data_IF_474094839815
#
_entry.id   IF_474094839815
#
_cell.length_a   1.000
_cell.length_b   1.000
_cell.length_c   1.000
_cell.angle_alpha   90.00
_cell.angle_beta   90.00
_cell.angle_gamma   90.00
#
_symmetry.space_group_name_H-M   'P 1'
#
loop_
_entity.id
_entity.type
_entity.pdbx_description
1 polymer ?
#
# COMPACT_ATOMS: atom_id res chain seq x y z
N UNK A 1 9.70 -48.38 25.40
CA UNK A 1 10.30 -46.92 24.81
C UNK A 1 11.02 -47.12 23.67
N UNK A 2 10.85 -46.22 23.03
CA UNK A 2 11.61 -45.68 21.60
C UNK A 2 10.06 -46.25 20.14
N UNK A 3 9.41 -45.48 20.41
CA UNK A 3 8.11 -44.79 19.24
C UNK A 3 8.79 -43.33 19.61
N UNK A 4 9.78 -42.74 18.96
CA UNK A 4 10.11 -41.69 18.90
C UNK A 4 9.15 -41.25 17.57
N UNK A 5 7.79 -40.36 17.72
CA UNK A 5 6.61 -39.81 17.02
C UNK A 5 7.60 -38.94 16.59
N UNK A 6 8.32 -39.07 15.70
CA UNK A 6 8.66 -37.68 15.08
C UNK A 6 7.27 -36.84 14.03
N UNK A 7 6.75 -36.24 15.03
CA UNK A 7 6.01 -35.04 14.73
C UNK A 7 6.54 -33.68 14.34
N UNK A 8 6.86 -34.54 12.87
CA UNK A 8 6.37 -33.48 11.55
C UNK A 8 6.63 -31.84 12.33
N UNK A 9 7.37 -31.67 12.52
CA UNK A 9 7.76 -30.02 12.11
C UNK A 9 7.59 -29.59 11.08
N UNK A 10 6.13 -29.56 10.80
CA UNK A 10 6.22 -29.07 9.33
C UNK A 10 6.15 -27.66 9.99
N UNK A 11 7.24 -27.02 9.50
CA UNK A 11 7.62 -25.70 9.78
C UNK A 11 6.54 -25.25 8.46
N UNK A 12 5.39 -25.17 8.84
CA UNK A 12 4.18 -24.18 8.08
C UNK A 12 5.36 -22.88 7.75
N UNK A 13 5.74 -22.25 6.50
CA UNK A 13 5.93 -21.15 6.50
C UNK A 13 4.66 -20.27 6.87
N UNK A 14 5.04 -19.72 7.92
CA UNK A 14 3.95 -18.21 8.20
C UNK A 14 4.71 -17.64 7.27
N UNK A 15 4.07 -17.13 5.88
CA UNK A 15 4.30 -16.32 5.15
C UNK A 15 4.18 -15.15 6.27
N UNK A 16 4.86 -13.92 6.89
CA UNK A 16 4.68 -13.30 7.44
C UNK A 16 4.00 -11.70 7.10
N UNK A 17 2.79 -11.70 7.36
CA UNK A 17 1.98 -10.64 6.50
C UNK A 17 2.43 -9.22 7.20
N UNK A 18 3.15 -8.53 7.05
CA UNK A 18 3.19 -6.73 7.60
C UNK A 18 1.81 -6.20 7.35
N UNK A 19 0.94 -5.63 8.66
CA UNK A 19 0.18 -4.63 8.81
C UNK A 19 0.99 -3.11 8.41
N UNK A 20 0.85 -2.69 7.46
CA UNK A 20 1.30 -1.07 6.60
C UNK A 20 0.53 -0.14 7.34
N UNK A 21 -0.72 0.21 7.50
CA UNK A 21 -1.49 1.42 8.28
C UNK A 21 -1.74 1.23 9.43
N UNK A 22 -2.50 2.32 9.81
CA UNK A 22 -2.37 2.51 11.58
C UNK A 22 -3.82 2.23 12.08
N UNK A 23 -4.82 2.60 11.60
CA UNK A 23 -6.31 1.94 12.27
C UNK A 23 -6.39 0.75 11.79
N UNK A 24 -8.10 0.31 12.83
CA UNK A 24 -8.07 -1.21 12.86
C UNK A 24 -9.31 -1.87 11.73
N UNK A 25 -10.21 -0.67 11.35
CA UNK A 25 -10.94 -0.68 10.66
C UNK A 25 -11.08 -1.45 9.15
N UNK A 26 -9.86 -0.63 8.22
CA UNK A 26 -9.56 -1.67 7.40
C UNK A 26 -8.19 -1.95 7.64
N UNK A 27 -7.48 -2.97 7.20
CA UNK A 27 -6.26 -3.55 7.17
C UNK A 27 -5.39 -3.60 5.57
N UNK A 28 -4.44 -2.78 5.63
CA UNK A 28 -3.79 -2.66 4.61
C UNK A 28 -2.68 -4.09 5.03
N UNK A 29 -2.16 -5.18 4.43
CA UNK A 29 -1.42 -5.87 4.38
C UNK A 29 -0.73 -6.42 3.48
N UNK A 30 0.77 -6.33 3.65
CA UNK A 30 1.48 -7.11 2.41
C UNK A 30 2.53 -7.89 2.83
N UNK A 31 2.50 -8.78 2.18
CA UNK A 31 2.12 -10.21 2.16
C UNK A 31 3.61 -10.71 1.87
N UNK A 32 4.51 -10.00 1.65
CA UNK A 32 6.31 -9.89 1.23
C UNK A 32 6.66 -9.69 2.67
N UNK A 33 7.87 -9.61 2.71
CA UNK A 33 8.94 -8.95 3.72
C UNK A 33 9.85 -8.13 3.18
N UNK A 34 10.04 -7.38 1.72
CA UNK A 34 10.81 -6.87 1.23
C UNK A 34 9.78 -6.07 -0.08
N UNK A 35 10.74 -4.91 -0.04
CA UNK A 35 10.64 -4.13 -1.26
C UNK A 35 11.67 -3.88 -2.64
N UNK A 36 11.71 -4.53 -3.92
CA UNK A 36 12.72 -4.45 -4.74
C UNK A 36 12.36 -2.96 -5.46
N UNK A 37 13.86 -2.99 -5.81
CA UNK A 37 14.09 -1.33 -5.82
C UNK A 37 13.54 -1.59 -7.99
N UNK A 38 13.86 -2.93 -8.67
CA UNK A 38 13.82 -3.11 -9.73
C UNK A 38 12.15 -3.35 -10.17
N UNK A 39 11.55 -3.59 -9.43
CA UNK A 39 10.38 -4.07 -9.31
C UNK A 39 9.09 -2.79 -9.35
N UNK A 40 9.82 -1.70 -8.31
CA UNK A 40 9.14 -0.47 -8.04
C UNK A 40 9.58 1.06 -9.75
N UNK A 41 10.67 0.67 -9.99
CA UNK A 41 10.58 0.93 -11.21
C UNK A 41 10.27 0.55 -12.51
N UNK A 42 9.82 -1.08 -12.65
CA UNK A 42 9.39 -1.56 -13.85
C UNK A 42 8.38 -1.35 -14.22
N UNK A 43 7.53 -0.72 -13.39
CA UNK A 43 5.75 -0.31 -13.74
C UNK A 43 5.02 -0.59 -14.37
N UNK A 44 5.33 -2.61 -14.95
CA UNK A 44 4.79 -3.20 -15.46
C UNK A 44 3.89 -4.32 -14.68
N UNK A 45 4.53 -4.52 -13.44
CA UNK A 45 4.01 -5.46 -11.93
C UNK A 45 4.29 -4.62 -11.06
N UNK A 46 3.15 -4.26 -10.94
CA UNK A 46 2.98 -3.16 -9.43
C UNK A 46 2.45 -4.50 -7.84
N UNK A 47 3.22 -4.08 -7.15
CA UNK A 47 2.75 -4.30 -5.65
C UNK A 47 1.66 -4.75 -5.42
N UNK A 48 1.03 -6.21 -4.89
CA UNK A 48 -0.02 -6.13 -4.73
C UNK A 48 -0.91 -6.56 -3.23
N UNK A 49 -1.45 -5.46 -2.57
CA UNK A 49 -1.14 -5.13 -1.16
C UNK A 49 -3.13 -6.21 -0.99
N UNK A 50 -3.00 -6.84 0.31
CA UNK A 50 -4.35 -7.14 0.87
C UNK A 50 -5.17 -6.17 1.68
N UNK A 51 -6.00 -6.09 1.63
CA UNK A 51 -7.26 -4.95 2.06
C UNK A 51 -8.03 -5.88 2.80
N UNK A 52 -8.46 -6.11 4.05
CA UNK A 52 -9.47 -6.46 5.13
C UNK A 52 -10.36 -5.71 5.77
N UNK A 53 -11.63 -5.43 5.42
CA UNK A 53 -12.81 -4.35 6.14
C UNK A 53 -12.58 -5.57 7.35
N UNK A 54 -12.93 -4.74 8.59
CA UNK A 54 -13.01 -5.56 9.65
C UNK A 54 -14.29 -5.25 10.35
N UNK A 55 -15.17 -4.06 9.53
CA UNK A 55 -16.42 -3.56 10.16
C UNK A 55 -17.82 -4.15 9.21
N UNK A 56 -18.71 -3.53 9.85
CA UNK A 56 -20.01 -3.57 8.76
C UNK A 56 -20.28 -2.42 7.98
N UNK A 57 -19.37 -1.41 7.77
CA UNK A 57 -19.71 -0.08 7.07
C UNK A 57 -18.79 -0.84 5.46
N UNK A 58 -19.20 -0.43 4.43
CA UNK A 58 -18.64 -0.32 2.89
C UNK A 58 -17.50 0.89 2.91
N UNK A 59 -16.09 0.78 2.26
CA UNK A 59 -15.37 1.36 1.79
C UNK A 59 -14.89 2.12 0.86
N UNK A 60 -14.73 3.01 0.54
CA UNK A 60 -14.14 3.80 -0.89
C UNK A 60 -12.81 4.15 -0.64
N UNK A 61 -11.87 3.46 -1.08
CA UNK A 61 -10.54 3.63 -1.54
C UNK A 61 -10.25 4.04 -2.50
N UNK A 62 -9.56 5.34 -3.03
CA UNK A 62 -9.11 5.12 -4.37
C UNK A 62 -7.64 4.81 -4.00
N UNK A 63 -7.17 4.14 -5.25
CA UNK A 63 -5.74 3.28 -5.02
C UNK A 63 -5.02 3.86 -5.55
N UNK A 64 -4.84 5.51 -5.70
CA UNK A 64 -4.25 6.43 -5.95
C UNK A 64 -4.11 7.59 -5.40
N UNK A 65 -5.08 7.79 -4.33
CA UNK A 65 -5.05 8.55 -3.58
C UNK A 65 -4.15 8.67 -2.08
N UNK A 66 -2.87 7.39 -2.33
CA UNK A 66 -1.97 7.50 -0.79
C UNK A 66 -1.07 8.82 -1.57
N UNK A 67 -1.29 9.99 -0.70
CA UNK A 67 -0.21 10.87 -0.77
C UNK A 67 0.99 10.57 0.32
N UNK A 68 2.19 10.43 -0.80
CA UNK A 68 3.25 9.68 -0.55
C UNK A 68 4.45 10.76 0.07
N UNK A 69 5.40 10.48 0.84
CA UNK A 69 6.75 11.18 0.88
C UNK A 69 7.74 10.16 1.14
N UNK A 70 7.89 8.93 0.86
CA UNK A 70 8.56 7.98 1.34
C UNK A 70 10.09 8.05 0.88
N UNK A 71 10.50 7.84 1.71
CA UNK A 71 12.27 7.58 1.69
C UNK A 71 13.34 6.58 1.61
N UNK A 72 14.19 6.34 1.37
CA UNK A 72 15.25 5.11 1.44
C UNK A 72 16.43 5.44 2.68
N UNK A 73 16.69 5.04 3.09
CA UNK A 73 17.44 5.07 4.37
C UNK A 73 18.70 3.61 4.29
N UNK A 74 19.88 3.61 5.18
CA UNK A 74 20.54 2.42 5.06
C UNK A 74 19.84 2.30 6.23
N UNK A 75 20.90 1.12 7.01
CA UNK A 75 19.81 0.33 8.40
C UNK A 75 20.51 1.27 9.83
N UNK A 76 21.31 2.05 9.43
CA UNK A 76 22.33 2.67 10.22
C UNK A 76 21.61 4.48 10.15
N UNK A 77 20.53 4.46 9.63
CA UNK A 77 19.19 5.03 9.65
C UNK A 77 20.11 6.88 8.63
N UNK A 78 20.95 6.76 8.13
CA UNK A 78 21.25 7.29 6.60
C UNK A 78 20.40 7.68 6.18
N UNK A 79 20.07 8.95 5.32
CA UNK A 79 18.74 9.18 4.35
C UNK A 79 19.73 8.71 2.46
N UNK A 80 19.07 8.49 1.92
CA UNK A 80 19.90 8.30 1.05
C UNK A 80 18.99 9.11 -0.05
N UNK A 81 20.24 10.06 -0.92
CA UNK A 81 19.43 10.47 -1.84
C UNK A 81 19.14 9.97 -3.32
N UNK A 82 18.43 10.60 -4.27
CA UNK A 82 18.18 9.48 -5.45
C UNK A 82 19.57 10.15 -6.29
N UNK A 83 20.10 9.34 -7.23
CA UNK A 83 20.94 10.16 -8.72
C UNK A 83 20.11 11.08 -9.33
N UNK A 84 18.98 10.74 -9.35
CA UNK A 84 18.10 11.47 -10.77
C UNK A 84 16.42 11.06 -9.78
N UNK A 85 16.03 12.65 -9.60
CA UNK A 85 15.15 12.87 -9.81
C UNK A 85 13.98 12.28 -10.73
N UNK A 86 12.84 11.68 -10.54
CA UNK A 86 11.38 11.17 -11.32
C UNK A 86 10.62 12.28 -11.07
N UNK A 87 10.18 12.96 -12.39
CA UNK A 87 9.00 13.42 -12.03
C UNK A 87 7.94 12.78 -12.53
N UNK A 88 6.92 12.54 -11.82
CA UNK A 88 5.50 11.78 -12.02
C UNK A 88 4.55 13.09 -12.59
N UNK A 89 3.80 12.72 -13.69
CA UNK A 89 2.70 13.33 -14.53
C UNK A 89 1.73 13.19 -13.54
N UNK A 90 0.40 13.97 -13.53
CA UNK A 90 -0.94 14.05 -13.06
C UNK A 90 -1.66 13.41 -13.99
N UNK A 91 -2.21 12.00 -12.82
CA UNK A 91 -2.91 11.24 -13.28
C UNK A 91 -4.56 12.18 -12.81
N UNK A 92 -5.95 12.06 -13.83
CA UNK A 92 -7.04 13.00 -13.74
C UNK A 92 -7.91 12.31 -13.92
N UNK A 93 -8.99 12.01 -13.38
CA UNK A 93 -10.22 11.42 -14.01
C UNK A 93 -11.59 12.44 -14.59
N UNK A 94 -11.79 12.07 -15.28
CA UNK A 94 -12.89 13.07 -16.02
C UNK A 94 -13.92 13.17 -15.97
N UNK A 95 -14.57 11.54 -16.06
CA UNK A 95 -15.90 11.61 -15.73
C UNK A 95 -16.33 10.53 -14.62
N UNK A 96 -17.77 9.97 -14.10
CA UNK A 96 -18.29 9.31 -13.30
C UNK A 96 -17.87 8.10 -13.28
N UNK A 97 -17.95 7.56 -15.05
CA UNK A 97 -17.58 6.35 -15.17
C UNK A 97 -15.95 5.69 -14.77
N UNK A 98 -14.93 6.80 -14.88
CA UNK A 98 -13.57 6.76 -14.40
C UNK A 98 -13.60 5.91 -13.25
N UNK A 99 -14.73 7.30 -12.86
CA UNK A 99 -14.68 6.79 -10.88
C UNK A 99 -14.83 5.50 -10.23
N UNK A 100 -16.13 4.88 -11.14
CA UNK A 100 -16.77 4.10 -10.95
C UNK A 100 -15.48 2.27 -11.47
N UNK A 101 -15.20 2.66 -12.28
CA UNK A 101 -13.95 1.57 -12.81
C UNK A 101 -12.56 1.41 -11.36
N UNK A 102 -11.98 3.09 -11.09
CA UNK A 102 -10.63 2.85 -10.42
C UNK A 102 -11.14 2.74 -8.77
N UNK A 103 -12.00 2.89 -8.75
CA UNK A 103 -12.43 3.50 -7.19
C UNK A 103 -12.41 1.58 -6.46
N UNK A 104 -11.92 1.39 -5.54
CA UNK A 104 -12.22 0.38 -4.64
C UNK A 104 -13.28 0.67 -3.53
N UNK A 105 -14.09 -0.28 -4.18
CA UNK A 105 -15.28 -0.37 -3.19
C UNK A 105 -15.04 -1.66 -2.39
N UNK A 106 -14.88 -1.53 -1.16
CA UNK A 106 -14.53 -2.45 -0.08
C UNK A 106 -15.87 -2.84 0.80
N UNK A 107 -16.59 -3.90 0.48
CA UNK A 107 -18.18 -4.07 1.46
C UNK A 107 -17.55 -4.45 2.84
N UNK A 108 -18.49 -4.86 3.49
CA UNK A 108 -18.55 -5.04 4.95
C UNK A 108 -17.58 -6.40 4.95
N UNK A 109 -16.31 -7.29 5.73
CA UNK A 109 -15.87 -7.87 5.94
C UNK A 109 -15.37 -8.16 4.95
N UNK A 110 -15.10 -7.81 3.75
CA UNK A 110 -14.73 -8.29 2.68
C UNK A 110 -13.13 -8.23 2.40
N UNK A 111 -12.27 -9.49 2.11
CA UNK A 111 -11.11 -9.28 1.18
C UNK A 111 -10.88 -9.06 0.15
N UNK A 112 -10.09 -7.95 -0.76
CA UNK A 112 -9.48 -8.02 -1.84
C UNK A 112 -7.65 -7.79 -1.69
N UNK A 113 -7.45 -8.10 -3.04
CA UNK A 113 -6.24 -7.66 -3.50
C UNK A 113 -5.86 -7.09 -4.53
N UNK A 114 -5.03 -5.75 -4.23
CA UNK A 114 -5.42 -4.66 -5.53
C UNK A 114 -3.54 -4.04 -4.97
N UNK A 115 -3.90 -3.34 -6.42
CA UNK A 115 -2.60 -2.16 -6.05
C UNK A 115 -3.02 -1.24 -5.41
N UNK A 116 -1.98 -0.70 -4.59
CA UNK A 116 -2.01 0.39 -4.54
C UNK A 116 -0.97 1.59 -4.36
N UNK A 117 -1.07 2.86 -4.78
CA UNK A 117 0.00 3.66 -4.81
C UNK A 117 0.59 4.49 -3.41
N UNK A 118 1.49 3.61 -2.88
CA UNK A 118 1.45 3.30 -1.38
C UNK A 118 2.95 3.81 -1.71
N UNK A 119 3.81 2.65 -2.19
CA UNK A 119 5.04 2.38 -2.72
C UNK A 119 5.63 3.54 -4.26
N UNK A 120 5.68 4.93 -3.82
CA UNK A 120 6.29 5.35 -4.70
C UNK A 120 7.75 6.11 -3.93
N UNK A 121 8.71 6.36 -5.04
CA UNK A 121 10.05 7.07 -4.90
C UNK A 121 10.37 8.30 -5.55
N UNK A 122 10.26 9.51 -5.36
CA UNK A 122 10.76 10.36 -5.84
C UNK A 122 12.19 10.88 -6.89
N UNK A 123 12.49 8.94 -7.08
CA UNK A 123 14.06 9.28 -8.24
C UNK A 123 14.31 8.01 -8.38
N UNK A 124 15.54 7.77 -9.01
CA UNK A 124 16.42 6.44 -9.41
C UNK A 124 17.21 6.83 -8.63
N UNK A 125 17.34 5.27 -7.66
CA UNK A 125 18.94 5.19 -6.42
C UNK A 125 19.94 4.11 -6.99
N UNK A 126 20.83 4.37 -6.34
CA UNK A 126 22.04 4.04 -6.87
C UNK A 126 22.88 3.25 -5.57
N UNK A 127 22.02 1.88 -5.39
CA UNK A 127 22.27 0.98 -4.14
C UNK A 127 23.43 0.27 -4.21
N UNK A 128 24.15 0.09 -3.18
CA UNK A 128 25.10 -0.82 -3.53
C UNK A 128 24.28 -1.97 -2.64
N UNK A 129 24.45 -3.41 -3.69
CA UNK A 129 24.24 -4.53 -3.52
C UNK A 129 24.63 -5.44 -2.33
N UNK A 130 25.63 -5.25 -1.51
CA UNK A 130 26.26 -5.34 -0.16
C UNK A 130 25.85 -4.92 0.68
N UNK A 131 24.58 -3.46 0.89
CA UNK A 131 24.86 -2.75 2.00
C UNK A 131 23.06 -3.36 2.38
N UNK A 132 22.28 -2.93 3.11
CA UNK A 132 21.15 -3.35 3.68
C UNK A 132 20.62 -1.80 3.50
N UNK A 133 19.58 -1.60 3.05
CA UNK A 133 18.35 -1.05 2.89
C UNK A 133 17.17 -0.84 3.60
N UNK A 134 16.25 0.42 4.09
CA UNK A 134 14.87 0.53 4.30
C UNK A 134 14.28 1.57 3.48
N UNK A 135 13.23 0.98 3.09
CA UNK A 135 11.92 2.71 2.28
C UNK A 135 11.52 2.42 3.90
N UNK A 136 11.36 4.14 4.24
CA UNK A 136 10.28 4.57 5.12
C UNK A 136 9.35 5.03 4.41
N UNK A 137 8.13 4.00 4.77
CA UNK A 137 7.17 4.42 4.20
C UNK A 137 6.29 5.22 4.81
N UNK A 138 5.96 6.46 4.19
CA UNK A 138 4.73 7.77 4.78
C UNK A 138 4.02 8.28 3.83
N UNK A 139 2.57 7.80 4.18
CA UNK A 139 1.61 8.01 3.45
C UNK A 139 0.18 8.15 3.95
N UNK A 140 -0.53 9.14 3.74
CA UNK A 140 -1.86 9.11 4.06
C UNK A 140 -2.98 9.03 3.10
N UNK A 141 -4.63 8.48 3.14
CA UNK A 141 -5.30 8.85 2.99
C UNK A 141 -6.44 8.83 3.44
N UNK A 142 -7.28 9.85 2.97
CA UNK A 142 -8.85 10.33 3.49
C UNK A 142 -9.72 11.18 2.27
N UNK A 143 -10.79 11.48 2.60
CA UNK A 143 -11.84 11.89 1.52
C UNK A 143 -11.46 13.51 0.66
N UNK A 144 -10.33 14.01 1.22
CA UNK A 144 -9.76 14.80 0.06
C UNK A 144 -8.71 14.26 -0.93
N UNK A 145 -7.77 13.48 -0.54
CA UNK A 145 -6.46 12.70 -1.25
C UNK A 145 -7.46 11.65 -1.90
N UNK A 146 -8.28 10.98 -1.50
CA UNK A 146 -9.51 10.25 -2.38
C UNK A 146 -10.06 10.97 -3.58
N UNK A 147 -10.49 12.13 -2.96
CA UNK A 147 -11.15 13.25 -4.47
C UNK A 147 -10.36 14.13 -5.28
N UNK A 148 -8.73 13.70 -5.15
CA UNK A 148 -7.84 14.96 -5.79
C UNK A 148 -7.93 14.69 -6.82
N UNK A 149 -7.80 13.47 -7.58
CA UNK A 149 -7.58 13.36 -9.18
C UNK A 149 -9.07 13.27 -9.55
N UNK A 150 -10.22 13.86 -9.31
CA UNK A 150 -12.09 13.89 -9.94
C UNK A 150 -12.52 13.08 -8.97
N UNK A 151 -13.84 12.76 -9.14
CA UNK A 151 -14.77 11.71 -8.58
C UNK A 151 -15.19 12.10 -7.16
N UNK A 152 -15.37 13.79 -7.12
CA UNK A 152 -15.77 14.12 -5.74
C UNK A 152 -16.90 13.89 -5.97
N UNK A 153 -17.94 14.21 -6.71
CA UNK A 153 -19.67 14.11 -6.80
C UNK A 153 -19.65 12.71 -6.86
N UNK A 154 -19.24 11.80 -7.21
CA UNK A 154 -19.33 10.05 -7.39
C UNK A 154 -19.68 9.80 -5.69
N UNK A 155 -18.17 10.14 -5.08
CA UNK A 155 -17.66 9.70 -4.09
C UNK A 155 -19.25 10.19 -2.62
N UNK A 156 -19.74 11.66 -3.31
CA UNK A 156 -20.18 12.21 -2.36
C UNK A 156 -21.61 12.04 -2.31
N UNK A 157 -22.37 11.01 -3.61
CA UNK A 157 -23.36 10.43 -4.00
C UNK A 157 -23.58 8.95 -2.80
N UNK A 158 -22.23 8.43 -3.31
CA UNK A 158 -22.31 7.24 -2.53
C UNK A 158 -22.13 7.58 -0.37
N UNK A 159 -21.91 8.37 -0.06
CA UNK A 159 -21.66 8.72 0.97
C UNK A 159 -23.10 9.18 1.85
N UNK A 160 -23.77 9.52 0.82
CA UNK A 160 -25.10 9.94 1.22
C UNK A 160 -26.19 9.29 2.04
N UNK A 161 -26.03 8.28 1.35
CA UNK A 161 -26.38 6.30 1.64
C UNK A 161 -26.34 6.12 3.37
N UNK A 162 -25.36 7.06 4.18
CA UNK A 162 -25.01 6.51 5.59
C UNK A 162 -24.22 5.27 5.72
N UNK A 163 -24.52 4.33 4.07
CA UNK A 163 -23.26 3.12 4.66
C UNK A 163 -22.39 3.08 3.93
N UNK A 164 -21.78 4.05 3.06
CA UNK A 164 -20.30 4.21 2.62
C UNK A 164 -19.57 5.05 3.25
N UNK A 165 -18.61 4.68 3.62
CA UNK A 165 -17.52 5.66 4.28
C UNK A 165 -15.62 5.91 3.06
N UNK A 166 -15.26 7.33 3.37
CA UNK A 166 -14.19 7.27 2.74
C UNK A 166 -13.37 6.47 3.17
N UNK A 167 -12.05 5.88 2.98
CA UNK A 167 -10.93 5.04 3.96
C UNK A 167 -10.08 6.55 4.53
N UNK A 168 -10.00 6.72 5.62
CA UNK A 168 -8.89 7.64 6.58
C UNK A 168 -7.69 6.47 7.15
N UNK A 169 -6.59 7.33 6.86
CA UNK A 169 -5.72 6.64 7.67
C UNK A 169 -4.29 6.93 6.62
N UNK A 170 -3.50 6.55 7.47
CA UNK A 170 -2.21 6.90 7.59
C UNK A 170 -1.50 5.28 7.36
N UNK A 171 -0.35 5.93 6.49
CA UNK A 171 0.64 4.61 6.71
C UNK A 171 2.52 5.32 7.36
N UNK A 172 2.66 4.75 8.23
CA UNK A 172 4.40 5.21 8.34
C UNK A 172 4.58 3.92 9.15
N UNK A 173 5.41 3.19 8.61
CA UNK A 173 6.49 2.21 8.80
C UNK A 173 7.55 1.97 8.15
N UNK A 174 8.71 1.13 8.36
CA UNK A 174 9.71 0.77 7.31
C UNK A 174 9.55 -0.60 7.08
N UNK A 175 10.04 -0.67 5.75
CA UNK A 175 10.02 -2.52 5.36
C UNK A 175 11.57 -2.11 4.43
N UNK A 176 11.99 -3.58 4.69
CA UNK A 176 13.20 -3.78 3.53
C UNK A 176 13.20 -3.73 2.04
N UNK A 177 14.12 -2.82 1.70
CA UNK A 177 14.41 -2.38 0.20
C UNK A 177 15.55 -3.44 0.08
N UNK A 178 15.82 -4.11 -1.22
CA UNK A 178 16.59 -4.82 -2.06
C UNK A 178 16.95 -3.78 -2.92
N UNK A 179 17.66 -3.82 -3.47
CA UNK A 179 18.60 -3.28 -4.51
C UNK A 179 17.58 -3.86 -6.08
#
# INVERSE_FOLDING_TARGET
>A
MKLIILFLLTISHLEAQTKLNTKKEVDILFERNEFSLNKIFDGNTPYIFKLVNNTDYTYIIDPYGFKSDNFVMTIEGNIITPVRIVLNGFYKRFDSQECVDDLIILGPKEKKYVSLSIVNLNGVYDLDKHKKYIIKLHSHHNKYTASLLGCQDYIESLISSKKYKVFDDSIDTTVSLVP
#
